data_IF_690113866682
#
_entry.id   IF_690113866682
#
_cell.length_a   1.000
_cell.length_b   1.000
_cell.length_c   1.000
_cell.angle_alpha   90.00
_cell.angle_beta   90.00
_cell.angle_gamma   90.00
#
_symmetry.space_group_name_H-M   'P 1'
#
loop_
_entity.id
_entity.type
_entity.pdbx_description
1 polymer ?
#
# COMPACT_ATOMS: atom_id res chain seq x y z
N UNK A 1 3.27 5.75 -36.92
CA UNK A 1 2.92 7.15 -37.68
C UNK A 1 3.03 6.68 -39.32
N UNK A 2 2.08 7.17 -40.10
CA UNK A 2 2.30 6.82 -41.91
C UNK A 2 3.21 7.32 -42.58
N UNK A 3 4.53 7.09 -42.39
CA UNK A 3 5.13 7.85 -43.76
C UNK A 3 4.49 8.32 -44.50
N UNK A 4 3.75 7.72 -45.51
CA UNK A 4 2.93 8.45 -46.84
C UNK A 4 2.20 9.85 -46.43
N UNK A 5 2.06 10.26 -45.37
CA UNK A 5 1.16 11.55 -44.68
C UNK A 5 2.26 12.10 -45.08
N UNK A 6 3.46 12.55 -43.84
CA UNK A 6 4.65 13.12 -44.40
C UNK A 6 5.21 13.30 -45.44
N UNK A 7 5.42 12.45 -46.69
CA UNK A 7 5.34 12.55 -47.71
C UNK A 7 4.91 13.11 -48.55
N UNK A 8 3.28 13.40 -48.83
CA UNK A 8 2.76 13.69 -49.03
C UNK A 8 2.56 15.13 -48.85
N UNK A 9 2.62 15.74 -47.78
CA UNK A 9 2.77 17.22 -47.17
C UNK A 9 3.83 17.57 -47.82
N UNK A 10 4.88 17.11 -47.73
CA UNK A 10 6.04 17.54 -48.28
C UNK A 10 6.37 17.76 -49.82
N UNK A 11 5.64 16.94 -50.28
CA UNK A 11 5.32 17.09 -51.87
C UNK A 11 4.79 18.27 -51.64
N UNK A 12 3.81 18.28 -51.53
CA UNK A 12 3.20 19.91 -51.99
C UNK A 12 3.35 20.78 -51.15
N UNK A 13 4.51 21.37 -50.31
CA UNK A 13 5.09 22.16 -49.98
C UNK A 13 6.28 22.77 -50.94
N UNK A 14 6.78 21.58 -51.42
CA UNK A 14 7.68 21.23 -52.36
C UNK A 14 7.51 22.13 -53.49
N UNK A 15 6.54 22.08 -54.58
CA UNK A 15 5.59 21.58 -55.77
C UNK A 15 5.42 23.44 -55.43
N UNK A 16 4.73 23.47 -54.68
CA UNK A 16 3.80 25.25 -54.06
C UNK A 16 5.00 26.07 -54.21
N UNK A 17 5.91 25.72 -53.41
CA UNK A 17 7.48 26.75 -53.48
C UNK A 17 8.21 26.53 -54.83
N UNK A 18 8.19 24.95 -55.77
CA UNK A 18 8.80 25.32 -57.01
C UNK A 18 7.89 26.13 -58.01
N UNK A 19 7.05 26.35 -58.19
CA UNK A 19 5.86 26.96 -58.47
C UNK A 19 5.98 28.53 -58.27
N UNK A 20 6.03 28.78 -57.16
CA UNK A 20 6.20 30.63 -56.58
C UNK A 20 7.38 30.88 -57.05
N UNK A 21 8.45 30.13 -56.76
CA UNK A 21 9.61 30.80 -57.71
C UNK A 21 10.09 30.95 -58.95
N UNK A 22 9.94 29.83 -59.88
CA UNK A 22 10.31 29.61 -61.16
C UNK A 22 9.03 30.14 -61.94
N UNK A 23 8.11 30.42 -61.63
CA UNK A 23 6.82 30.37 -62.94
C UNK A 23 6.55 31.92 -62.74
N UNK A 24 6.79 32.76 -64.19
CA UNK A 24 6.77 34.29 -64.51
C UNK A 24 5.07 34.68 -63.92
N UNK A 25 4.53 33.84 -63.04
CA UNK A 25 3.01 34.39 -62.49
C UNK A 25 2.54 36.11 -61.92
N UNK A 26 1.45 36.65 -62.10
CA UNK A 26 1.80 37.81 -61.61
C UNK A 26 1.60 37.72 -60.11
N UNK A 27 1.52 39.06 -59.36
CA UNK A 27 1.91 38.51 -58.06
C UNK A 27 1.53 38.22 -57.54
N UNK A 28 -0.36 38.39 -57.71
CA UNK A 28 -1.45 37.80 -57.10
C UNK A 28 -1.81 36.55 -57.38
N UNK A 29 -1.63 35.81 -58.42
CA UNK A 29 -1.31 34.41 -58.12
C UNK A 29 -0.35 33.85 -57.49
N UNK A 30 0.69 34.61 -57.11
CA UNK A 30 2.02 33.69 -56.60
C UNK A 30 1.60 33.80 -55.00
N UNK A 31 0.77 34.89 -54.60
CA UNK A 31 0.14 34.56 -53.32
C UNK A 31 -0.55 33.08 -53.06
N UNK A 32 -1.28 32.92 -53.78
CA UNK A 32 -2.28 32.30 -53.92
C UNK A 32 -1.88 30.49 -53.89
N UNK A 33 -0.52 30.50 -54.75
CA UNK A 33 0.28 29.35 -55.22
C UNK A 33 1.30 29.44 -53.90
N UNK A 34 1.22 29.79 -52.97
CA UNK A 34 2.06 29.79 -51.32
C UNK A 34 1.38 29.43 -50.14
N UNK A 35 0.19 29.85 -50.72
CA UNK A 35 -0.58 29.23 -49.21
C UNK A 35 -1.07 27.40 -49.17
N UNK A 36 -1.04 26.81 -50.31
CA UNK A 36 -0.40 25.20 -49.53
C UNK A 36 1.11 25.25 -48.52
N UNK A 37 2.15 26.12 -49.35
CA UNK A 37 3.66 25.71 -48.61
C UNK A 37 3.05 26.63 -46.93
N UNK A 38 2.49 27.42 -46.71
CA UNK A 38 2.50 27.91 -45.02
C UNK A 38 1.40 27.30 -44.88
N UNK A 39 0.07 26.65 -44.53
CA UNK A 39 -0.71 25.42 -44.55
C UNK A 39 -0.01 24.12 -44.57
N UNK A 40 0.66 23.94 -45.01
CA UNK A 40 1.97 22.63 -45.18
C UNK A 40 2.27 22.94 -43.76
N UNK A 41 3.21 24.11 -42.99
CA UNK A 41 3.49 24.41 -41.99
C UNK A 41 3.14 24.76 -40.88
N UNK A 42 2.27 25.06 -41.15
CA UNK A 42 0.94 25.26 -39.53
C UNK A 42 0.70 24.09 -39.33
N UNK A 43 0.55 23.06 -40.11
CA UNK A 43 0.02 21.72 -39.88
C UNK A 43 1.25 20.77 -38.96
N UNK A 44 2.14 20.82 -39.88
CA UNK A 44 3.39 20.18 -39.33
C UNK A 44 3.81 20.80 -37.92
N UNK A 45 4.03 22.25 -37.53
CA UNK A 45 3.97 22.83 -36.04
C UNK A 45 3.04 22.20 -35.39
N UNK A 46 1.75 22.29 -35.50
CA UNK A 46 0.20 21.97 -34.45
C UNK A 46 0.81 20.33 -34.53
N UNK A 47 1.14 19.62 -35.08
CA UNK A 47 1.48 17.73 -34.95
C UNK A 47 2.94 17.92 -34.59
N UNK A 48 3.71 18.58 -34.35
CA UNK A 48 4.62 18.46 -33.31
C UNK A 48 4.29 18.70 -32.19
N UNK A 49 3.52 19.65 -32.14
CA UNK A 49 3.03 20.11 -30.58
C UNK A 49 2.67 18.67 -30.22
N UNK A 50 1.37 17.95 -30.73
CA UNK A 50 0.62 17.18 -30.12
C UNK A 50 1.41 15.46 -29.76
N UNK A 51 2.17 15.52 -30.97
CA UNK A 51 3.40 14.55 -30.75
C UNK A 51 4.12 14.84 -30.08
N UNK A 52 4.57 15.66 -29.08
CA UNK A 52 5.56 15.90 -27.95
C UNK A 52 4.82 15.50 -26.71
N UNK A 53 3.54 16.15 -26.83
CA UNK A 53 2.31 15.99 -26.04
C UNK A 53 2.24 14.72 -25.46
N UNK A 54 2.23 13.78 -26.62
CA UNK A 54 1.90 12.13 -26.51
C UNK A 54 3.16 11.80 -25.73
N UNK A 55 4.32 12.41 -26.09
CA UNK A 55 5.44 11.22 -26.53
C UNK A 55 5.89 11.55 -24.48
N UNK A 56 5.51 12.82 -24.32
CA UNK A 56 5.58 12.99 -22.84
C UNK A 56 4.76 12.34 -21.84
N UNK A 57 3.82 12.10 -22.10
CA UNK A 57 2.62 11.59 -21.75
C UNK A 57 3.11 9.91 -22.17
N UNK A 58 3.50 9.06 -22.92
CA UNK A 58 3.99 8.08 -23.08
C UNK A 58 5.14 7.56 -22.30
N UNK A 59 6.15 8.63 -21.86
CA UNK A 59 7.41 8.01 -21.59
C UNK A 59 6.83 8.11 -19.68
N UNK A 60 6.25 9.08 -19.40
CA UNK A 60 5.74 8.67 -18.18
C UNK A 60 4.81 7.74 -17.64
N UNK A 61 4.14 7.24 -18.44
CA UNK A 61 3.53 6.15 -18.32
C UNK A 61 4.50 4.65 -17.90
N UNK A 62 5.05 4.93 -19.22
CA UNK A 62 6.19 3.82 -19.21
C UNK A 62 7.15 4.01 -17.90
N UNK A 63 7.62 5.06 -17.80
CA UNK A 63 8.84 5.38 -16.32
C UNK A 63 8.12 4.65 -15.01
N UNK A 64 5.99 5.35 -14.77
CA UNK A 64 5.80 4.89 -14.02
C UNK A 64 5.37 2.79 -14.13
N UNK A 65 5.29 2.55 -15.32
CA UNK A 65 5.08 0.97 -15.85
C UNK A 65 6.48 0.25 -15.23
N UNK A 66 7.47 0.87 -15.61
CA UNK A 66 8.90 0.23 -15.26
C UNK A 66 9.09 0.22 -13.62
N UNK A 67 8.97 1.81 -13.38
CA UNK A 67 9.28 1.59 -11.44
C UNK A 67 7.60 0.58 -11.11
N UNK A 68 7.20 0.44 -11.62
CA UNK A 68 6.23 -0.54 -10.83
C UNK A 68 6.14 -1.70 -11.03
N UNK A 69 7.20 -2.24 -12.19
CA UNK A 69 7.63 -3.34 -12.40
C UNK A 69 8.93 -3.72 -11.36
N UNK A 70 10.02 -2.84 -11.57
CA UNK A 70 10.86 -2.77 -10.63
C UNK A 70 10.78 -3.03 -9.02
N UNK A 71 9.85 -2.35 -9.18
CA UNK A 71 9.23 -2.19 -7.17
C UNK A 71 8.26 -3.64 -7.03
N UNK A 72 7.75 -4.25 -8.43
CA UNK A 72 6.77 -5.69 -7.89
C UNK A 72 7.28 -6.97 -7.85
N UNK A 73 8.12 -7.04 -9.52
CA UNK A 73 8.56 -7.86 -9.48
C UNK A 73 10.08 -8.31 -9.42
N UNK A 74 10.93 -7.22 -8.99
CA UNK A 74 11.99 -7.79 -8.62
C UNK A 74 12.23 -8.79 -7.39
N UNK A 75 13.35 -9.60 -7.78
CA UNK A 75 13.75 -10.73 -6.77
C UNK A 75 13.56 -9.98 -5.15
N UNK A 76 14.31 -8.81 -4.77
CA UNK A 76 14.52 -7.83 -3.68
C UNK A 76 13.46 -7.67 -2.93
N UNK A 77 12.30 -7.07 -4.02
CA UNK A 77 10.50 -6.88 -3.85
C UNK A 77 10.03 -8.29 -3.19
N UNK A 78 9.66 -8.96 -3.81
CA UNK A 78 9.45 -10.64 -3.69
C UNK A 78 10.19 -10.80 -2.04
N UNK A 79 10.87 -10.79 -2.33
CA UNK A 79 12.14 -11.20 -0.37
C UNK A 79 11.39 -9.97 0.61
N UNK A 80 11.34 -8.96 0.38
CA UNK A 80 10.64 -7.81 0.99
C UNK A 80 9.43 -8.27 1.84
N UNK A 81 8.51 -8.55 0.45
CA UNK A 81 6.97 -9.42 0.75
C UNK A 81 6.78 -10.18 1.86
N UNK A 82 7.54 -11.22 1.14
CA UNK A 82 7.41 -12.45 1.91
C UNK A 82 8.09 -12.32 3.36
N UNK A 83 8.97 -11.66 3.58
CA UNK A 83 9.58 -11.22 4.90
C UNK A 83 8.94 -10.63 5.54
N UNK A 84 7.64 -9.36 5.13
CA UNK A 84 7.28 -8.72 5.71
C UNK A 84 5.68 -9.54 6.54
N UNK A 85 5.14 -9.96 5.17
CA UNK A 85 4.23 -11.56 5.29
C UNK A 85 4.97 -12.27 6.42
N UNK A 86 6.04 -12.93 6.53
CA UNK A 86 6.14 -13.70 7.85
C UNK A 86 6.27 -13.32 9.00
N UNK A 87 6.72 -12.14 9.30
CA UNK A 87 6.79 -11.04 10.23
C UNK A 87 5.34 -10.71 10.71
N UNK A 88 4.23 -10.77 9.81
CA UNK A 88 3.15 -10.35 10.09
C UNK A 88 1.86 -11.72 10.71
N UNK A 89 2.08 -12.42 10.10
CA UNK A 89 2.16 -14.21 10.45
C UNK A 89 2.59 -14.91 12.10
N UNK A 90 3.73 -14.48 12.56
CA UNK A 90 4.53 -14.71 13.44
C UNK A 90 3.98 -13.95 14.40
N UNK A 91 4.55 -12.83 13.92
CA UNK A 91 3.64 -11.57 15.39
C UNK A 91 2.62 -11.68 15.85
N UNK A 92 1.44 -11.48 14.90
CA UNK A 92 0.05 -11.77 14.99
C UNK A 92 -0.22 -12.70 15.72
N UNK A 93 0.46 -14.29 15.43
CA UNK A 93 0.18 -15.37 16.38
C UNK A 93 0.63 -15.22 17.67
N UNK A 94 1.90 -14.46 17.97
CA UNK A 94 2.46 -14.50 19.52
C UNK A 94 1.46 -13.12 20.27
N UNK A 95 0.55 -12.56 19.63
CA UNK A 95 -0.12 -11.57 19.96
C UNK A 95 -1.30 -12.35 20.34
N UNK A 96 -1.92 -12.82 19.73
CA UNK A 96 -2.74 -13.80 20.11
C UNK A 96 -2.87 -14.58 21.25
N UNK A 97 -1.52 -15.60 21.75
CA UNK A 97 -1.10 -16.31 22.59
C UNK A 97 -1.22 -15.45 23.46
N UNK A 98 -0.29 -14.30 23.57
CA UNK A 98 -0.42 -12.91 24.71
C UNK A 98 -1.35 -12.98 25.27
N UNK A 99 -2.53 -12.39 24.20
CA UNK A 99 -3.84 -12.16 24.74
C UNK A 99 -4.96 -13.10 25.58
N UNK A 100 -4.48 -14.43 25.18
CA UNK A 100 -5.31 -15.34 25.33
C UNK A 100 -4.32 -16.40 26.85
N UNK A 101 -3.41 -15.67 27.11
CA UNK A 101 -2.47 -15.54 28.33
C UNK A 101 -2.92 -15.18 29.68
N UNK A 102 -3.19 -13.90 28.88
CA UNK A 102 -3.31 -12.53 30.21
C UNK A 102 -5.16 -12.53 30.58
N UNK A 103 -5.55 -12.93 29.02
CA UNK A 103 -7.22 -13.40 29.70
C UNK A 103 -7.31 -14.21 30.57
N UNK A 104 -6.68 -15.45 30.30
CA UNK A 104 -7.08 -16.79 31.24
C UNK A 104 -6.39 -16.81 32.63
N UNK A 105 -4.99 -16.28 32.16
CA UNK A 105 -4.75 -16.82 33.59
C UNK A 105 -4.15 -15.59 33.97
N UNK A 106 -4.50 -14.48 33.81
CA UNK A 106 -3.59 -12.70 34.52
C UNK A 106 -2.40 -12.58 33.90
N UNK A 107 -1.87 -11.70 34.81
CA UNK A 107 -0.20 -11.35 34.99
C UNK A 107 0.64 -12.98 35.54
N UNK A 108 0.77 -13.41 34.66
CA UNK A 108 1.81 -14.58 35.18
C UNK A 108 3.08 -14.04 34.24
N UNK A 109 4.10 -15.12 34.90
CA UNK A 109 5.71 -15.29 34.09
C UNK A 109 5.49 -15.65 32.67
N UNK A 110 4.31 -16.20 32.11
CA UNK A 110 4.10 -16.60 30.56
C UNK A 110 3.96 -15.15 30.41
N UNK A 111 3.03 -14.17 30.26
CA UNK A 111 3.16 -12.80 29.77
C UNK A 111 3.98 -12.34 29.65
N UNK A 112 5.40 -12.53 30.57
CA UNK A 112 7.17 -12.19 30.45
C UNK A 112 7.55 -12.92 29.46
N UNK A 113 7.44 -14.08 29.24
CA UNK A 113 8.19 -14.72 28.17
C UNK A 113 7.40 -14.25 27.04
N UNK A 114 6.25 -14.31 26.93
CA UNK A 114 5.63 -13.98 25.34
C UNK A 114 5.98 -12.08 24.88
N UNK A 115 6.39 -11.14 25.73
CA UNK A 115 6.87 -9.99 25.77
C UNK A 115 8.52 -10.36 25.18
N UNK A 116 9.05 -11.10 25.62
CA UNK A 116 10.39 -11.28 25.16
C UNK A 116 10.55 -12.17 23.98
N UNK A 117 9.31 -12.60 23.40
CA UNK A 117 9.78 -12.91 21.91
C UNK A 117 8.90 -11.97 21.05
N UNK A 118 7.80 -11.37 21.69
CA UNK A 118 7.54 -10.64 20.63
C UNK A 118 8.72 -9.51 20.36
N UNK A 119 9.90 -9.13 21.40
CA UNK A 119 10.83 -8.04 21.16
C UNK A 119 11.93 -8.97 19.93
N UNK A 120 11.63 -10.13 20.76
CA UNK A 120 12.60 -10.88 19.55
C UNK A 120 12.61 -10.83 18.19
N UNK A 121 11.16 -11.07 17.78
CA UNK A 121 10.64 -11.24 16.78
C UNK A 121 10.65 -9.86 16.02
N UNK A 122 10.98 -8.88 16.47
CA UNK A 122 10.73 -7.30 15.88
C UNK A 122 12.60 -7.02 15.66
N UNK A 123 13.44 -7.55 16.59
CA UNK A 123 14.38 -7.67 16.33
C UNK A 123 15.32 -8.18 15.35
N UNK A 124 14.66 -9.40 15.10
CA UNK A 124 14.79 -10.40 14.19
C UNK A 124 14.22 -9.91 12.33
N UNK A 125 13.40 -9.64 12.61
CA UNK A 125 12.52 -8.55 10.96
C UNK A 125 12.73 -7.27 10.82
N UNK A 126 13.54 -6.52 11.59
CA UNK A 126 14.12 -5.06 11.85
C UNK A 126 14.18 -4.87 10.57
N UNK A 127 15.10 -5.19 9.56
CA UNK A 127 15.64 -4.89 8.58
C UNK A 127 14.70 -4.65 7.32
N UNK A 128 12.85 -5.41 7.63
CA UNK A 128 12.23 -5.83 6.65
C UNK A 128 11.22 -4.85 7.80
N UNK A 129 10.42 -4.44 8.38
CA UNK A 129 9.81 -3.58 9.02
C UNK A 129 10.25 -2.15 8.84
N UNK A 130 8.85 -0.72 8.39
CA UNK A 130 8.99 0.00 8.72
C UNK A 130 9.72 0.74 9.94
N UNK A 131 10.39 1.87 10.27
CA UNK A 131 10.81 2.72 11.42
C UNK A 131 9.08 3.28 12.41
N UNK A 132 8.24 3.41 11.33
CA UNK A 132 7.28 3.69 11.86
C UNK A 132 6.01 2.80 12.49
N UNK A 133 6.60 1.61 12.06
CA UNK A 133 5.92 0.43 12.38
C UNK A 133 6.53 -0.35 14.17
N UNK A 134 7.78 0.19 13.51
CA UNK A 134 8.86 -0.30 14.94
C UNK A 134 8.16 0.72 16.16
N UNK A 135 7.68 1.60 15.95
CA UNK A 135 7.39 3.16 16.59
C UNK A 135 6.01 2.91 17.26
N UNK A 136 5.32 2.32 16.91
CA UNK A 136 3.62 2.10 17.18
C UNK A 136 3.85 0.55 17.64
N UNK A 137 4.53 -0.33 17.75
CA UNK A 137 4.92 -2.03 18.40
C UNK A 137 5.48 -1.47 19.35
N UNK A 138 6.09 -0.08 19.48
CA UNK A 138 7.33 -0.32 21.36
C UNK A 138 6.21 -0.50 22.45
N UNK A 139 5.01 0.31 22.35
CA UNK A 139 4.19 0.84 23.19
C UNK A 139 3.39 -0.46 23.88
N UNK A 140 2.91 -1.14 22.87
CA UNK A 140 2.55 -2.18 22.78
C UNK A 140 3.41 -3.75 23.38
N UNK A 141 4.55 -3.67 23.25
CA UNK A 141 5.59 -4.32 23.59
C UNK A 141 5.48 -4.40 24.99
N UNK A 142 5.90 -2.51 25.39
CA UNK A 142 6.40 -2.21 26.65
C UNK A 142 4.82 -2.27 27.86
N UNK A 143 3.87 -2.52 27.40
CA UNK A 143 2.74 -2.85 28.08
C UNK A 143 2.19 -4.37 28.49
N UNK A 144 2.72 -5.17 27.62
CA UNK A 144 2.82 -6.39 27.93
C UNK A 144 3.83 -6.69 29.23
N UNK A 145 5.81 -6.19 28.92
CA UNK A 145 6.21 -6.36 29.79
C UNK A 145 5.74 -6.07 30.80
N UNK A 146 5.40 -4.70 31.30
CA UNK A 146 4.69 -4.32 32.48
C UNK A 146 3.74 -4.85 33.07
N UNK A 147 2.96 -5.81 32.43
CA UNK A 147 1.97 -6.36 32.92
C UNK A 147 2.81 -7.61 33.48
N UNK A 148 3.88 -8.35 32.46
CA UNK A 148 4.33 -9.91 33.09
C UNK A 148 5.00 -9.25 34.41
N UNK A 149 6.26 -8.31 34.28
CA UNK A 149 6.38 -7.79 35.46
C UNK A 149 5.87 -7.38 36.59
N UNK A 150 4.91 -6.90 36.53
CA UNK A 150 3.72 -7.25 37.68
C UNK A 150 3.29 -8.63 38.29
N UNK A 151 3.20 -9.00 37.45
CA UNK A 151 2.77 -10.94 37.97
C UNK A 151 3.52 -11.37 39.32
N UNK A 152 4.63 -11.24 38.83
CA UNK A 152 5.97 -11.32 40.06
C UNK A 152 5.76 -10.26 41.66
N UNK A 153 5.31 -9.46 41.44
CA UNK A 153 5.03 -8.74 42.96
C UNK A 153 2.75 -9.37 43.20
N UNK A 154 2.26 -9.78 42.28
CA UNK A 154 1.13 -10.08 43.05
C UNK A 154 1.79 -12.15 43.35
N UNK A 155 1.95 -12.67 42.86
CA UNK A 155 2.90 -13.93 43.25
C UNK A 155 3.33 -13.99 44.78
N UNK A 156 3.76 -12.46 44.91
CA UNK A 156 4.63 -12.73 46.20
C UNK A 156 3.57 -12.01 46.90
N UNK A 157 2.61 -11.81 46.59
CA UNK A 157 1.51 -11.14 47.85
C UNK A 157 0.14 -12.61 47.54
N UNK A 158 0.10 -13.10 46.64
CA UNK A 158 -0.89 -14.12 46.67
C UNK A 158 -1.24 -15.41 47.94
N UNK A 159 -0.15 -14.79 48.85
CA UNK A 159 -0.05 -16.22 50.08
C UNK A 159 -1.00 -15.40 51.16
N UNK A 160 -1.79 -14.72 51.24
CA UNK A 160 -3.25 -14.53 51.70
C UNK A 160 -4.50 -14.18 50.79
N UNK A 161 -5.57 -14.81 51.86
CA UNK A 161 -6.85 -15.37 51.46
C UNK A 161 -7.51 -14.18 50.58
N UNK A 162 -7.76 -14.04 49.95
CA UNK A 162 -7.91 -12.81 49.08
C UNK A 162 -8.32 -13.17 47.17
N UNK A 163 -8.49 -14.26 46.72
CA UNK A 163 -7.53 -14.66 45.37
C UNK A 163 -8.70 -14.03 44.18
N UNK A 164 -9.86 -13.68 44.73
CA UNK A 164 -11.49 -13.67 43.28
C UNK A 164 -11.37 -12.56 43.19
N UNK A 165 -11.32 -11.36 44.18
CA UNK A 165 -11.83 -9.96 44.11
C UNK A 165 -10.20 -9.35 43.78
N UNK A 166 -9.58 -9.30 44.11
CA UNK A 166 -8.06 -9.12 43.75
C UNK A 166 -7.59 -9.49 42.43
N UNK A 167 -7.92 -10.65 41.75
CA UNK A 167 -7.41 -11.38 40.36
C UNK A 167 -8.20 -10.33 39.42
N UNK A 168 -9.80 -9.87 39.59
CA UNK A 168 -10.84 -9.55 38.68
C UNK A 168 -10.02 -8.04 38.63
N UNK A 169 -9.99 -7.16 39.74
CA UNK A 169 -8.86 -5.59 39.58
C UNK A 169 -8.19 -5.87 39.07
N UNK A 170 -6.90 -6.87 39.78
CA UNK A 170 -5.57 -7.41 38.55
C UNK A 170 -5.96 -6.95 36.87
N UNK A 171 -6.99 -7.75 36.57
CA UNK A 171 -7.46 -8.49 35.03
C UNK A 171 -8.34 -6.77 35.00
N UNK A 172 -8.87 -5.26 35.58
CA UNK A 172 -9.25 -4.64 35.28
C UNK A 172 -7.88 -4.14 35.28
N UNK A 173 -7.47 -3.46 35.97
CA UNK A 173 -5.78 -3.11 35.76
C UNK A 173 -5.02 -2.58 34.80
N UNK A 174 -4.77 -4.17 34.11
CA UNK A 174 -4.00 -4.24 33.34
C UNK A 174 -4.80 -4.30 31.60
N UNK A 175 -6.36 -4.34 31.71
CA UNK A 175 -7.30 -4.02 30.96
C UNK A 175 -7.05 -2.34 30.43
N UNK A 176 -7.41 -1.87 31.50
CA UNK A 176 -7.21 -0.33 31.67
C UNK A 176 -5.70 0.41 31.16
N UNK A 177 -4.60 -0.51 31.23
CA UNK A 177 -3.39 -0.23 31.05
C UNK A 177 -3.01 -0.56 29.46
N UNK A 178 -3.68 -1.81 29.12
CA UNK A 178 -3.27 -1.93 27.76
C UNK A 178 -4.37 -1.09 26.98
N UNK A 179 -5.57 -0.68 27.06
CA UNK A 179 -6.62 0.32 26.13
C UNK A 179 -6.26 1.89 26.18
N UNK A 180 -5.64 2.04 27.44
CA UNK A 180 -4.89 3.56 27.01
C UNK A 180 -3.68 3.78 26.66
N UNK A 181 -3.07 2.61 26.41
CA UNK A 181 -1.67 2.79 25.66
C UNK A 181 -1.70 2.14 24.14
N UNK A 182 -3.30 1.03 23.99
CA UNK A 182 -3.11 1.38 22.19
C UNK A 182 -4.29 2.04 21.90
N UNK A 183 -4.68 2.81 22.38
CA UNK A 183 -5.65 3.66 22.37
C UNK A 183 -7.36 3.51 21.69
N UNK A 184 -7.48 1.78 22.47
CA UNK A 184 -8.72 1.35 21.95
C UNK A 184 -9.46 1.61 23.40
N UNK A 185 -10.52 2.10 23.21
CA UNK A 185 -11.76 2.54 24.19
C UNK A 185 -11.55 1.70 25.55
N UNK A 186 -12.46 2.10 26.08
CA UNK A 186 -13.09 1.13 27.59
C UNK A 186 -13.23 -0.19 27.06
N UNK A 187 -12.12 -1.15 27.38
CA UNK A 187 -12.36 -2.51 26.95
C UNK A 187 -13.27 -3.36 27.95
N UNK A 188 -14.38 -3.70 27.62
CA UNK A 188 -15.20 -4.11 28.55
C UNK A 188 -14.24 -5.74 28.23
N UNK A 189 -14.12 -5.58 29.51
CA UNK A 189 -13.24 -6.92 30.72
C UNK A 189 -14.07 -8.14 30.56
N UNK A 190 -15.75 -7.73 30.46
CA UNK A 190 -16.71 -9.06 30.44
C UNK A 190 -16.46 -10.47 29.39
N UNK A 191 -15.38 -9.94 28.42
CA UNK A 191 -15.86 -10.84 27.23
C UNK A 191 -14.24 -10.75 26.70
N UNK A 192 -13.70 -12.07 26.93
CA UNK A 192 -12.35 -12.41 26.64
C UNK A 192 -12.37 -12.70 25.13
N UNK A 193 -12.98 -12.80 24.38
CA UNK A 193 -13.05 -13.00 22.93
C UNK A 193 -13.42 -11.58 22.17
N UNK A 194 -14.18 -10.58 22.49
CA UNK A 194 -14.28 -9.21 22.46
C UNK A 194 -12.74 -8.57 22.27
N UNK A 195 -11.92 -8.81 23.53
CA UNK A 195 -10.78 -8.31 23.41
C UNK A 195 -9.81 -9.06 22.86
N UNK A 196 -9.89 -9.83 22.69
CA UNK A 196 -8.67 -10.59 21.50
C UNK A 196 -8.50 -9.82 20.12
N UNK A 197 -10.14 -9.83 20.03
CA UNK A 197 -10.53 -9.69 18.48
C UNK A 197 -10.16 -7.96 18.71
N UNK A 198 -9.97 -7.08 19.26
CA UNK A 198 -10.29 -5.53 19.63
C UNK A 198 -8.20 -5.70 19.49
N UNK A 199 -7.62 -6.41 20.27
CA UNK A 199 -6.13 -6.10 20.56
C UNK A 199 -5.91 -6.28 18.66
N UNK A 200 -6.11 -7.23 18.16
CA UNK A 200 -5.20 -8.41 17.01
C UNK A 200 -5.85 -7.26 15.85
N UNK A 201 -7.08 -6.67 15.92
CA UNK A 201 -7.39 -5.58 14.86
C UNK A 201 -6.73 -4.44 14.87
N UNK A 202 -6.22 -3.76 15.68
CA UNK A 202 -5.05 -2.40 15.98
C UNK A 202 -3.49 -3.15 15.62
N UNK A 203 -3.15 -4.42 16.45
CA UNK A 203 -2.10 -4.82 15.34
C UNK A 203 -2.08 -4.70 14.00
N UNK A 204 -3.23 -5.52 13.21
CA UNK A 204 -3.11 -5.88 12.24
C UNK A 204 -3.12 -4.33 11.44
N UNK A 205 -3.53 -3.49 11.88
CA UNK A 205 -3.57 -2.00 11.97
C UNK A 205 -2.24 -1.37 11.41
N UNK A 206 -1.39 -1.10 12.66
CA UNK A 206 -0.03 -0.94 12.55
C UNK A 206 0.60 -1.51 12.04
N UNK A 207 0.89 -2.78 11.64
CA UNK A 207 1.43 -3.74 10.53
C UNK A 207 0.62 -3.83 8.93
N UNK A 208 -0.32 -2.88 9.03
CA UNK A 208 -0.62 -2.60 7.65
C UNK A 208 -0.91 -3.83 6.94
N UNK A 209 -1.91 -4.33 7.58
CA UNK A 209 -2.49 -5.72 7.24
C UNK A 209 -3.11 -5.73 6.48
N UNK A 210 -3.97 -4.58 6.64
CA UNK A 210 -5.67 -3.90 6.22
C UNK A 210 -5.86 -3.42 5.02
N UNK A 211 -4.33 -2.67 4.38
CA UNK A 211 -4.44 -2.06 3.39
C UNK A 211 -3.98 -3.01 2.38
N UNK A 212 -2.87 -4.40 2.09
CA UNK A 212 -2.69 -5.28 1.77
C UNK A 212 -4.41 -6.04 1.09
N UNK A 213 -4.75 -6.25 2.27
CA UNK A 213 -6.66 -6.80 2.03
C UNK A 213 -7.08 -6.12 1.09
N UNK A 214 -6.88 -4.67 1.55
CA UNK A 214 -7.99 -3.97 0.70
C UNK A 214 -7.37 -3.64 -1.28
N UNK A 215 -6.66 -3.66 -1.00
CA UNK A 215 -5.44 -4.22 -2.42
C UNK A 215 -6.30 -5.36 -3.22
N UNK A 216 -5.66 -6.34 -2.41
CA UNK A 216 -6.52 -7.79 -2.61
C UNK A 216 -7.79 -7.61 -2.94
N UNK A 217 -8.86 -6.37 -2.37
CA UNK A 217 -9.86 -6.83 -3.19
C UNK A 217 -10.63 -5.68 -4.15
N UNK A 218 -9.69 -4.54 -4.10
CA UNK A 218 -10.05 -4.02 -5.40
C UNK A 218 -9.50 -4.77 -6.74
N UNK A 219 -8.00 -5.63 -6.74
CA UNK A 219 -7.53 -5.94 -7.37
C UNK A 219 -8.33 -7.36 -7.67
N UNK A 220 -9.41 -7.99 -6.83
CA UNK A 220 -10.66 -9.05 -6.94
C UNK A 220 -12.02 -8.02 -7.98
N UNK A 221 -11.79 -7.21 -7.15
CA UNK A 221 -13.55 -6.20 -7.93
C UNK A 221 -13.12 -6.12 -9.50
N UNK A 222 -11.86 -5.52 -9.68
CA UNK A 222 -11.27 -5.38 -11.02
C UNK A 222 -11.13 -6.12 -11.65
N UNK A 223 -10.23 -7.79 -11.56
CA UNK A 223 -10.83 -8.69 -12.63
C UNK A 223 -12.21 -8.96 -12.71
N UNK A 224 -12.68 -9.41 -11.97
CA UNK A 224 -14.23 -9.43 -12.17
C UNK A 224 -15.43 -8.78 -13.08
N UNK A 225 -14.69 -7.65 -12.94
CA UNK A 225 -15.33 -6.59 -13.77
C UNK A 225 -14.98 -6.83 -15.39
N UNK A 226 -13.53 -7.31 -15.31
CA UNK A 226 -13.18 -7.59 -16.68
C UNK A 226 -13.78 -8.64 -17.43
N UNK A 227 -13.74 -9.45 -16.18
CA UNK A 227 -14.68 -11.09 -16.37
C UNK A 227 -15.83 -10.95 -16.99
N UNK A 228 -16.94 -10.58 -16.29
CA UNK A 228 -18.00 -9.83 -16.64
C UNK A 228 -18.47 -9.26 -17.97
N UNK A 229 -17.42 -8.32 -18.19
CA UNK A 229 -17.29 -7.13 -19.24
C UNK A 229 -17.11 -8.26 -20.73
N UNK A 230 -16.02 -9.50 -20.57
CA UNK A 230 -15.86 -10.68 -21.80
C UNK A 230 -17.08 -11.59 -21.79
N UNK A 231 -17.77 -11.92 -20.50
CA UNK A 231 -19.42 -12.70 -20.68
C UNK A 231 -20.34 -12.42 -21.74
N UNK A 232 -20.11 -10.48 -21.30
CA UNK A 232 -21.34 -9.55 -22.06
C UNK A 232 -21.00 -9.73 -23.44
N UNK A 233 -19.99 -9.44 -23.43
CA UNK A 233 -19.16 -9.52 -25.37
C UNK A 233 -19.35 -10.95 -26.03
N UNK A 234 -19.46 -12.06 -25.20
CA UNK A 234 -19.81 -13.10 -25.88
C UNK A 234 -21.44 -13.51 -26.39
N UNK A 235 -22.45 -12.82 -25.44
CA UNK A 235 -23.90 -12.94 -25.30
C UNK A 235 -24.28 -12.43 -26.42
N UNK A 236 -23.87 -11.23 -26.79
CA UNK A 236 -24.13 -10.06 -28.04
C UNK A 236 -23.82 -9.96 -29.19
N UNK A 237 -22.89 -11.25 -29.41
CA UNK A 237 -22.46 -12.06 -30.98
C UNK A 237 -23.27 -13.15 -31.22
#
# INVERSE_FOLDING_TARGET
MNNGFWFGISIIVAVSLGVTFFAPINDIYKGVASLPSVAGLLTALFQLIRDQASHKRNIEIQQEQQLFNLGATSHMANSVFDKHVEFCEKYLAEVHKTVVTLTREGPTKEALEHAGRLYTLRIEYTAWITPDMEKKLLPFEKAVRNIGAKSGLVDAFSGTERSDETRTKALEEMFDVFSNLMGIGEVNVKNEDATVVEVKSRVREILKVNELVSIRELLINRASQFTGNKEQKYISE
#
